data_IF_604801120005
#
_entry.id   IF_604801120005
#
_cell.length_a   1.000
_cell.length_b   1.000
_cell.length_c   1.000
_cell.angle_alpha   90.00
_cell.angle_beta   90.00
_cell.angle_gamma   90.00
#
_symmetry.space_group_name_H-M   'P 1'
#
loop_
_entity.id
_entity.type
_entity.pdbx_description
1 polymer ?
#
# COMPACT_ATOMS: atom_id res chain seq x y z
N UNK A 1 -15.51 -22.98 0.64
CA UNK A 1 -15.44 -22.87 -0.53
C UNK A 1 -13.69 -23.39 -0.66
N UNK A 2 -13.58 -23.68 -1.90
CA UNK A 2 -11.56 -23.92 -2.05
C UNK A 2 -11.56 -22.70 -3.04
N UNK A 3 -10.41 -22.13 -2.26
CA UNK A 3 -10.05 -20.79 -2.81
C UNK A 3 -8.14 -20.57 -2.76
N UNK A 4 -8.26 -20.36 -4.01
CA UNK A 4 -6.75 -20.44 -4.36
C UNK A 4 -6.06 -18.47 -4.29
N UNK A 5 -5.53 -18.03 -3.29
CA UNK A 5 -4.64 -16.78 -3.45
C UNK A 5 -3.54 -17.00 -3.88
N UNK A 6 -3.51 -15.90 -5.23
CA UNK A 6 -1.96 -16.06 -6.20
C UNK A 6 -1.25 -14.69 -5.75
N UNK A 7 -0.39 -14.90 -5.07
CA UNK A 7 0.71 -13.82 -4.50
C UNK A 7 2.42 -14.02 -4.54
N UNK A 8 2.83 -13.30 -5.19
CA UNK A 8 4.05 -14.07 -5.64
C UNK A 8 5.26 -13.61 -4.08
N UNK A 9 4.67 -12.94 -3.19
CA UNK A 9 5.42 -12.63 -1.96
C UNK A 9 4.33 -13.03 -0.46
N UNK A 10 5.19 -13.34 0.31
CA UNK A 10 4.53 -14.08 1.69
C UNK A 10 4.71 -13.10 2.83
N UNK A 11 4.09 -12.49 3.43
CA UNK A 11 4.71 -12.30 4.73
C UNK A 11 4.95 -13.41 6.22
N UNK A 12 6.02 -12.91 7.15
CA UNK A 12 6.68 -12.28 6.62
C UNK A 12 8.19 -12.39 6.14
N UNK A 13 8.16 -12.86 5.06
CA UNK A 13 9.57 -13.37 4.59
C UNK A 13 9.80 -12.26 3.44
N UNK A 14 8.47 -11.11 2.95
CA UNK A 14 8.60 -9.78 2.30
C UNK A 14 7.61 -8.65 2.96
N UNK A 15 7.46 -8.04 3.46
CA UNK A 15 7.35 -6.57 4.25
C UNK A 15 6.16 -5.58 3.26
N UNK A 16 5.48 -5.72 3.28
CA UNK A 16 4.76 -5.12 2.71
C UNK A 16 3.49 -4.73 2.83
N UNK A 17 2.48 -3.70 2.24
CA UNK A 17 1.12 -3.59 2.65
C UNK A 17 0.05 -4.42 1.82
N UNK A 18 0.54 -4.93 0.67
CA UNK A 18 0.00 -6.16 -0.14
C UNK A 18 0.56 -7.73 0.55
N UNK A 19 1.64 -7.80 1.07
CA UNK A 19 1.76 -9.10 1.83
C UNK A 19 1.08 -9.46 2.90
N UNK A 20 0.66 -7.91 3.96
CA UNK A 20 0.23 -7.91 5.12
C UNK A 20 -1.51 -8.27 4.64
N UNK A 21 -1.93 -7.49 3.95
CA UNK A 21 -3.31 -7.80 3.29
C UNK A 21 -3.52 -9.46 2.71
N UNK A 22 -2.57 -9.90 1.91
CA UNK A 22 -3.00 -11.35 1.88
C UNK A 22 -2.79 -12.36 2.99
N UNK A 23 -1.67 -11.88 3.24
CA UNK A 23 -1.82 -13.00 4.65
C UNK A 23 -3.48 -13.10 5.76
N UNK A 24 -3.55 -11.83 5.69
CA UNK A 24 -5.06 -11.46 6.73
C UNK A 24 -5.76 -11.87 5.97
N UNK A 25 -6.12 -11.64 4.81
CA UNK A 25 -7.17 -12.16 4.50
C UNK A 25 -7.03 -13.64 4.25
N UNK A 26 -5.72 -14.59 3.66
CA UNK A 26 -5.80 -16.01 3.84
C UNK A 26 -6.58 -16.76 5.55
N UNK A 27 -5.57 -15.66 6.28
CA UNK A 27 -5.73 -16.46 7.40
C UNK A 27 -7.35 -15.96 7.91
N UNK A 28 -8.08 -15.11 7.73
CA UNK A 28 -9.67 -14.82 7.51
C UNK A 28 -10.40 -16.06 7.20
N UNK A 29 -10.10 -15.98 5.91
CA UNK A 29 -10.85 -17.77 4.99
C UNK A 29 -10.51 -18.46 5.89
N UNK A 30 -9.47 -19.04 6.10
CA UNK A 30 -9.13 -20.27 6.88
C UNK A 30 -9.98 -20.39 7.92
N UNK A 31 -10.43 -19.07 9.11
CA UNK A 31 -11.19 -19.18 10.43
C UNK A 31 -12.54 -19.43 9.83
N UNK A 32 -12.98 -18.81 8.35
CA UNK A 32 -14.73 -19.24 8.16
C UNK A 32 -14.54 -20.45 7.20
N UNK A 33 -13.84 -21.21 7.46
CA UNK A 33 -13.82 -22.54 7.30
C UNK A 33 -13.50 -23.16 6.00
N UNK A 34 -13.05 -21.88 5.36
CA UNK A 34 -12.71 -22.41 3.88
C UNK A 34 -11.45 -22.98 3.94
N UNK A 35 -11.48 -24.22 2.63
CA UNK A 35 -10.09 -24.65 2.25
C UNK A 35 -9.43 -23.76 1.59
N UNK A 36 -8.38 -23.32 2.14
CA UNK A 36 -7.24 -22.13 1.44
C UNK A 36 -6.31 -22.37 0.84
N UNK A 37 -5.72 -22.05 -0.22
CA UNK A 37 -4.31 -22.10 -0.76
C UNK A 37 -3.83 -20.95 -1.05
N UNK A 38 -2.70 -20.64 -0.32
CA UNK A 38 -1.53 -19.78 -0.49
C UNK A 38 -0.51 -19.80 -1.46
N UNK A 39 -0.44 -19.67 -3.22
CA UNK A 39 0.39 -19.87 -3.82
C UNK A 39 1.12 -18.50 -4.45
N UNK A 40 2.22 -18.79 -3.91
CA UNK A 40 3.76 -18.23 -4.18
C UNK A 40 5.04 -18.37 -4.73
N UNK A 41 5.68 -17.27 -4.74
CA UNK A 41 7.11 -17.49 -4.57
C UNK A 41 7.56 -18.05 -4.11
N UNK A 42 8.56 -19.09 -3.76
CA UNK A 42 9.35 -19.53 -2.50
C UNK A 42 10.32 -18.16 -1.81
N UNK A 43 10.58 -18.50 -0.34
CA UNK A 43 11.00 -16.78 0.02
C UNK A 43 11.83 -17.67 1.49
N UNK A 44 11.35 -18.65 1.65
CA UNK A 44 12.16 -19.74 2.81
C UNK A 44 13.00 -20.67 2.39
N UNK A 45 14.23 -20.80 3.01
CA UNK A 45 15.12 -21.86 3.03
C UNK A 45 14.57 -23.32 2.84
N UNK A 46 15.58 -24.23 1.93
CA UNK A 46 14.47 -25.46 1.50
C UNK A 46 14.71 -26.27 3.25
N UNK A 47 13.33 -27.00 3.24
CA UNK A 47 13.12 -27.68 4.23
C UNK A 47 12.56 -26.82 5.93
N UNK A 48 12.54 -25.08 5.48
CA UNK A 48 11.77 -24.99 6.41
C UNK A 48 10.16 -24.59 5.98
N UNK A 49 9.26 -24.80 6.84
CA UNK A 49 7.94 -24.08 7.04
C UNK A 49 7.56 -22.63 6.78
N UNK A 50 6.82 -22.21 5.84
CA UNK A 50 6.55 -20.81 5.59
C UNK A 50 5.68 -20.37 6.95
N UNK A 51 5.99 -19.08 7.07
CA UNK A 51 5.46 -18.44 8.76
C UNK A 51 4.07 -18.46 8.38
N UNK A 52 3.25 -19.04 8.14
CA UNK A 52 1.24 -18.62 8.11
C UNK A 52 0.76 -19.71 8.91
N UNK A 53 -0.63 -19.37 9.55
CA UNK A 53 -1.46 -20.24 9.80
C UNK A 53 -1.41 -21.87 9.45
N UNK A 54 -1.42 -22.81 10.13
CA UNK A 54 -1.45 -24.06 9.64
C UNK A 54 -2.52 -24.69 9.18
N UNK A 55 -4.04 -24.03 8.86
CA UNK A 55 -4.45 -24.06 8.18
C UNK A 55 -5.06 -23.87 6.85
N UNK A 56 -4.22 -22.69 6.36
CA UNK A 56 -3.41 -22.15 4.86
C UNK A 56 -2.58 -23.69 4.23
N UNK A 57 -2.92 -23.51 3.31
CA UNK A 57 -2.12 -24.63 2.40
C UNK A 57 -1.30 -23.76 1.53
N UNK A 58 0.22 -24.03 1.62
CA UNK A 58 1.13 -23.14 1.14
C UNK A 58 1.74 -23.87 0.05
N UNK A 59 1.34 -23.27 -1.61
CA UNK A 59 2.14 -23.95 -2.53
C UNK A 59 2.97 -22.80 -3.49
N UNK A 60 4.16 -23.57 -3.95
CA UNK A 60 4.99 -23.07 -4.77
C UNK A 60 5.11 -22.98 -6.26
N UNK A 61 4.74 -21.67 -6.77
CA UNK A 61 5.15 -21.38 -8.15
C UNK A 61 6.19 -20.69 -8.74
N UNK A 62 7.12 -21.17 -8.01
CA UNK A 62 8.55 -20.98 -8.66
C UNK A 62 9.66 -20.95 -7.20
N UNK A 63 10.82 -20.54 -7.81
CA UNK A 63 11.74 -21.31 -6.66
C UNK A 63 11.91 -19.58 -6.64
N UNK A 64 12.97 -19.40 -5.08
CA UNK A 64 13.42 -18.33 -4.63
C UNK A 64 14.58 -17.75 -5.42
N UNK A 65 14.06 -16.15 -5.95
CA UNK A 65 14.71 -15.17 -6.62
C UNK A 65 14.55 -13.47 -5.81
N UNK A 66 15.72 -12.96 -6.26
CA UNK A 66 15.50 -11.62 -6.23
C UNK A 66 14.47 -10.91 -7.14
N UNK A 67 13.86 -10.09 -6.18
CA UNK A 67 12.54 -9.48 -6.70
C UNK A 67 12.71 -8.28 -7.32
N UNK A 68 14.17 -7.35 -6.19
CA UNK A 68 14.41 -6.12 -6.71
C UNK A 68 16.03 -6.02 -6.79
N UNK A 69 16.25 -4.90 -7.43
CA UNK A 69 17.38 -4.92 -7.68
C UNK A 69 17.83 -3.21 -7.82
N UNK A 70 18.59 -2.92 -6.70
CA UNK A 70 18.63 -0.80 -7.19
C UNK A 70 17.30 -0.44 -7.03
N UNK A 71 16.77 -0.98 -6.01
CA UNK A 71 15.68 -0.40 -5.80
C UNK A 71 14.05 -0.82 -6.90
N UNK A 72 14.64 -0.64 -8.23
CA UNK A 72 13.29 -1.33 -8.65
C UNK A 72 13.17 -2.69 -8.92
N UNK A 73 12.03 -3.10 -9.48
CA UNK A 73 11.51 -4.71 -9.70
C UNK A 73 12.25 -5.18 -10.79
N UNK A 74 12.82 -6.50 -10.46
CA UNK A 74 13.05 -7.19 -11.69
C UNK A 74 12.42 -7.84 -12.50
N UNK A 75 12.23 -7.84 -13.96
CA UNK A 75 11.41 -8.26 -15.17
C UNK A 75 10.96 -9.84 -14.77
N UNK A 76 11.68 -10.93 -14.34
CA UNK A 76 12.46 -11.96 -14.52
C UNK A 76 11.22 -12.49 -13.52
N UNK A 77 11.45 -12.15 -12.47
CA UNK A 77 10.16 -13.07 -11.47
C UNK A 77 8.96 -13.04 -11.44
N UNK A 78 8.48 -11.78 -11.82
CA UNK A 78 7.03 -11.95 -12.35
C UNK A 78 6.17 -12.80 -13.60
N UNK A 79 7.56 -13.01 -14.47
CA UNK A 79 7.25 -14.40 -15.75
C UNK A 79 7.49 -15.23 -15.49
N UNK A 80 8.56 -15.38 -14.31
CA UNK A 80 8.69 -17.36 -13.91
C UNK A 80 7.02 -17.38 -12.46
N UNK A 81 7.41 -16.58 -12.26
CA UNK A 81 5.86 -16.56 -11.36
C UNK A 81 3.98 -16.85 -12.26
N UNK A 82 3.94 -16.11 -13.07
CA UNK A 82 3.32 -16.48 -14.12
C UNK A 82 3.12 -17.90 -14.86
N UNK A 83 4.23 -18.24 -15.00
CA UNK A 83 4.21 -19.35 -15.91
C UNK A 83 4.34 -20.25 -14.93
N UNK A 84 4.57 -20.09 -13.65
CA UNK A 84 4.48 -21.31 -12.16
C UNK A 84 2.90 -21.26 -12.33
N UNK A 85 2.24 -20.23 -11.99
CA UNK A 85 0.83 -20.14 -11.51
C UNK A 85 -0.05 -21.13 -12.84
N UNK A 86 0.21 -20.44 -13.87
CA UNK A 86 -0.19 -21.23 -15.12
C UNK A 86 0.28 -22.76 -15.27
N UNK A 87 1.13 -23.29 -14.68
CA UNK A 87 1.16 -24.70 -14.75
C UNK A 87 0.53 -25.16 -13.70
N UNK A 88 0.81 -24.90 -12.25
CA UNK A 88 -0.23 -25.26 -11.21
C UNK A 88 -1.85 -24.93 -11.72
N UNK A 89 -2.53 -24.21 -12.00
CA UNK A 89 -3.68 -23.74 -12.56
C UNK A 89 -3.96 -24.81 -13.63
N UNK A 90 -3.07 -25.31 -14.64
CA UNK A 90 -3.75 -26.33 -15.62
C UNK A 90 -3.84 -27.70 -15.04
N UNK A 91 -2.87 -27.73 -14.22
CA UNK A 91 -2.98 -29.22 -13.08
C UNK A 91 -4.32 -29.28 -11.95
N UNK A 92 -4.03 -28.03 -11.66
CA UNK A 92 -5.41 -27.90 -10.61
C UNK A 92 -6.84 -26.78 -10.96
N UNK A 93 -7.25 -27.23 -12.29
CA UNK A 93 -8.28 -26.31 -12.52
C UNK A 93 -9.51 -26.44 -11.88
N UNK A 94 -9.63 -27.70 -11.51
CA UNK A 94 -10.89 -27.86 -11.25
C UNK A 94 -10.78 -28.07 -9.08
N UNK A 95 -9.78 -27.87 -8.92
CA UNK A 95 -10.19 -27.76 -7.35
C UNK A 95 -10.46 -26.48 -6.63
N UNK A 96 -10.35 -25.64 -7.53
CA UNK A 96 -10.78 -24.57 -6.70
C UNK A 96 -12.18 -23.29 -7.54
N UNK A 97 -12.81 -23.09 -6.74
CA UNK A 97 -13.78 -22.13 -6.56
C UNK A 97 -13.52 -20.81 -7.11
N UNK A 98 -12.81 -20.04 -6.47
CA UNK A 98 -12.68 -19.02 -6.46
C UNK A 98 -11.02 -18.84 -6.50
N UNK A 99 -10.32 -18.15 -7.47
CA UNK A 99 -9.22 -17.84 -7.48
C UNK A 99 -8.88 -15.72 -7.13
N UNK A 100 -8.29 -15.73 -6.10
CA UNK A 100 -7.84 -14.63 -6.31
C UNK A 100 -6.32 -13.88 -6.33
N UNK A 101 -6.22 -13.43 -6.90
CA UNK A 101 -4.72 -12.79 -7.50
C UNK A 101 -4.88 -10.83 -7.30
N UNK A 102 -3.56 -11.08 -7.14
CA UNK A 102 -2.97 -9.20 -7.90
C UNK A 102 -2.77 -8.89 -9.33
N UNK A 103 -3.52 -7.93 -9.68
CA UNK A 103 -3.21 -6.66 -10.83
C UNK A 103 -1.66 -7.03 -11.31
N UNK A 104 -0.65 -6.41 -10.34
CA UNK A 104 0.67 -6.58 -10.66
C UNK A 104 1.07 -7.57 -9.36
N UNK A 105 2.29 -9.23 -9.70
CA UNK A 105 2.71 -8.66 -11.18
C UNK A 105 1.45 -9.31 -12.68
N UNK A 106 1.28 -8.76 -13.26
CA UNK A 106 0.24 -9.00 -14.38
C UNK A 106 0.11 -10.42 -15.01
N UNK A 107 1.02 -10.95 -14.91
CA UNK A 107 0.89 -12.44 -15.59
C UNK A 107 0.51 -13.44 -14.45
N UNK A 108 0.32 -12.96 -13.32
CA UNK A 108 -0.61 -14.05 -12.91
C UNK A 108 -1.78 -14.22 -12.91
N UNK A 109 -2.13 -12.85 -13.12
CA UNK A 109 -3.67 -12.54 -13.94
C UNK A 109 -4.37 -13.19 -15.07
N UNK A 110 -3.62 -13.05 -16.22
CA UNK A 110 -3.51 -13.41 -17.40
C UNK A 110 -3.16 -14.89 -17.18
N UNK A 111 -2.46 -15.81 -16.50
CA UNK A 111 -2.53 -16.81 -16.26
C UNK A 111 -3.62 -17.99 -15.73
N UNK A 112 -4.39 -17.32 -14.75
CA UNK A 112 -5.71 -17.28 -14.17
C UNK A 112 -6.55 -17.28 -15.65
N UNK A 113 -6.76 -15.94 -16.21
CA UNK A 113 -7.85 -15.83 -17.38
C UNK A 113 -7.75 -16.72 -18.36
N UNK A 114 -6.20 -17.09 -18.55
CA UNK A 114 -6.38 -18.16 -19.85
C UNK A 114 -6.24 -19.45 -19.39
N UNK A 115 -6.85 -20.02 -18.25
CA UNK A 115 -7.21 -21.64 -17.45
C UNK A 115 -8.40 -21.35 -16.95
N UNK A 116 -9.05 -20.48 -16.72
CA UNK A 116 -10.67 -20.14 -16.62
C UNK A 116 -11.57 -20.85 -17.13
N UNK A 117 -11.55 -20.63 -18.64
CA UNK A 117 -12.24 -21.40 -19.53
C UNK A 117 -12.60 -22.80 -19.20
N UNK A 118 -11.31 -23.59 -18.98
CA UNK A 118 -11.12 -24.64 -18.24
C UNK A 118 -11.68 -25.17 -17.14
N UNK A 119 -11.51 -24.15 -16.31
CA UNK A 119 -11.42 -24.42 -14.32
C UNK A 119 -12.64 -23.68 -14.35
N UNK A 120 -13.60 -23.20 -14.73
CA UNK A 120 -14.76 -22.67 -14.31
C UNK A 120 -15.02 -22.01 -12.63
N UNK A 121 -13.52 -21.63 -12.28
CA UNK A 121 -13.93 -20.77 -11.37
C UNK A 121 -13.95 -18.80 -11.43
N UNK A 122 -14.15 -18.57 -10.21
CA UNK A 122 -14.51 -17.51 -10.30
C UNK A 122 -13.48 -16.68 -9.97
N UNK A 123 -12.76 -15.21 -10.88
CA UNK A 123 -11.58 -14.53 -10.76
C UNK A 123 -12.09 -13.39 -10.15
N UNK A 124 -11.31 -13.24 -8.48
CA UNK A 124 -11.31 -11.98 -7.72
C UNK A 124 -9.93 -11.47 -7.83
N UNK A 125 -10.09 -10.04 -8.25
CA UNK A 125 -8.58 -9.29 -8.73
C UNK A 125 -8.37 -7.79 -7.71
N UNK A 126 -7.22 -7.73 -6.90
CA UNK A 126 -7.06 -6.57 -6.46
C UNK A 126 -6.22 -6.00 -7.36
N UNK A 127 -6.33 -4.44 -7.06
CA UNK A 127 -5.69 -3.46 -8.12
C UNK A 127 -5.04 -2.67 -6.99
N UNK A 128 -4.25 -2.50 -6.32
CA UNK A 128 -3.50 -1.99 -5.18
C UNK A 128 -3.16 -0.47 -6.01
N UNK A 129 -2.78 -0.78 -6.96
CA UNK A 129 -2.16 0.69 -8.16
C UNK A 129 -2.86 0.23 -9.51
N UNK A 130 -3.36 1.74 -10.17
CA UNK A 130 -3.24 1.70 -11.61
C UNK A 130 -2.57 2.59 -11.81
N UNK A 131 -1.65 2.51 -12.71
CA UNK A 131 -0.59 3.68 -13.20
C UNK A 131 -0.90 4.20 -13.93
N UNK A 132 -0.37 5.22 -14.34
CA UNK A 132 -0.42 6.54 -15.51
C UNK A 132 0.23 5.55 -16.54
N UNK A 133 -0.34 6.52 -17.67
CA UNK A 133 0.94 6.13 -18.75
C UNK A 133 2.02 6.84 -18.70
N UNK A 134 2.01 8.24 -18.27
CA UNK A 134 3.15 8.84 -17.97
C UNK A 134 4.12 8.49 -16.84
N UNK A 135 3.78 7.63 -15.57
CA UNK A 135 4.37 6.81 -14.67
C UNK A 135 4.94 5.81 -15.32
N UNK A 136 4.17 4.72 -16.07
CA UNK A 136 4.63 3.97 -16.96
C UNK A 136 6.20 4.28 -17.87
N UNK A 137 6.05 5.26 -18.94
CA UNK A 137 6.91 6.13 -19.79
C UNK A 137 8.20 6.31 -18.65
N UNK A 138 7.97 6.92 -17.90
CA UNK A 138 9.03 6.93 -16.93
C UNK A 138 9.91 5.70 -16.08
N UNK A 139 8.78 4.82 -15.74
CA UNK A 139 9.67 4.02 -14.92
C UNK A 139 10.28 3.08 -16.15
N UNK A 140 9.81 2.64 -17.38
CA UNK A 140 10.04 1.65 -18.29
C UNK A 140 10.76 2.18 -19.27
N UNK A 141 10.67 3.77 -19.39
CA UNK A 141 11.16 4.15 -20.79
C UNK A 141 9.77 4.71 -21.63
N UNK A 142 10.04 4.91 -23.16
CA UNK A 142 9.39 5.07 -23.83
C UNK A 142 8.15 3.67 -24.43
N UNK A 143 9.30 2.80 -25.21
CA UNK A 143 8.59 1.47 -25.80
C UNK A 143 8.34 0.74 -24.80
N UNK A 144 9.00 0.38 -23.41
CA UNK A 144 8.61 -0.40 -22.19
C UNK A 144 7.60 0.06 -21.56
N UNK A 145 7.02 1.52 -21.31
CA UNK A 145 6.43 1.90 -20.75
C UNK A 145 4.87 1.96 -21.63
N UNK A 146 4.96 2.08 -22.78
CA UNK A 146 4.15 1.45 -23.89
C UNK A 146 3.07 0.28 -23.93
N UNK A 147 4.70 -0.97 -23.82
CA UNK A 147 4.27 -2.44 -23.52
C UNK A 147 3.65 -2.57 -22.14
N UNK A 148 4.18 -2.13 -21.12
CA UNK A 148 3.61 -2.31 -19.47
C UNK A 148 1.70 -1.48 -19.64
N UNK A 149 1.51 -0.21 -20.23
CA UNK A 149 0.42 0.27 -20.26
C UNK A 149 -0.22 -0.92 -20.63
N UNK A 150 0.05 -1.22 -22.12
CA UNK A 150 -0.52 -2.39 -23.16
C UNK A 150 -1.18 -3.43 -21.97
N UNK A 151 -0.24 -4.18 -21.29
CA UNK A 151 -0.49 -5.05 -20.17
C UNK A 151 -1.34 -4.92 -19.67
N UNK A 152 -1.44 -3.86 -18.68
CA UNK A 152 -2.70 -3.31 -17.55
C UNK A 152 -3.64 -3.51 -18.18
N UNK A 153 -3.83 -2.79 -19.67
CA UNK A 153 -5.04 -2.66 -20.35
C UNK A 153 -5.79 -3.76 -20.44
N UNK A 154 -4.69 -4.53 -20.88
CA UNK A 154 -5.29 -6.29 -21.51
C UNK A 154 -5.82 -6.85 -19.75
N UNK A 155 -4.74 -7.01 -19.31
CA UNK A 155 -5.60 -7.45 -17.65
C UNK A 155 -6.77 -6.47 -17.46
N UNK A 156 -6.98 -4.92 -17.20
CA UNK A 156 -8.56 -4.73 -17.40
C UNK A 156 -9.65 -5.53 -18.04
N UNK A 157 -9.44 -5.66 -19.22
CA UNK A 157 -10.68 -6.62 -20.07
C UNK A 157 -10.41 -7.51 -19.86
N UNK A 158 -9.76 -8.44 -18.94
CA UNK A 158 -10.09 -9.75 -18.58
C UNK A 158 -11.21 -9.37 -17.30
N UNK A 159 -12.67 -10.27 -17.45
CA UNK A 159 -13.82 -10.51 -17.29
C UNK A 159 -13.52 -10.89 -15.42
N UNK A 160 -13.78 -9.88 -14.71
CA UNK A 160 -13.29 -10.34 -13.37
C UNK A 160 -13.98 -9.22 -11.77
N UNK A 161 -13.93 -9.84 -10.79
CA UNK A 161 -14.12 -8.78 -10.05
C UNK A 161 -13.84 -8.45 -9.18
N UNK A 162 -13.19 -6.64 -9.50
CA UNK A 162 -11.94 -6.05 -9.23
C UNK A 162 -12.30 -5.10 -7.51
N UNK A 163 -10.97 -5.40 -7.12
CA UNK A 163 -11.46 -4.74 -5.47
C UNK A 163 -9.90 -3.60 -6.34
N UNK A 164 -10.45 -2.31 -5.43
CA UNK A 164 -9.02 -1.07 -5.42
C UNK A 164 -9.40 -0.58 -4.03
N UNK A 165 -8.42 0.24 -3.85
CA UNK A 165 -8.39 0.70 -2.59
C UNK A 165 -8.68 2.75 -2.63
N UNK A 166 -8.66 2.81 -3.61
CA UNK A 166 -9.43 4.15 -3.65
C UNK A 166 -9.91 4.64 -4.89
N UNK A 167 -10.78 5.54 -4.72
CA UNK A 167 -11.61 6.04 -5.94
C UNK A 167 -10.40 6.87 -7.25
N UNK A 168 -9.13 7.30 -7.02
CA UNK A 168 -8.38 7.03 -7.42
C UNK A 168 -7.98 6.01 -8.77
N UNK A 169 -8.18 5.10 -8.32
CA UNK A 169 -7.47 3.76 -9.14
C UNK A 169 -8.55 3.16 -9.38
N UNK A 170 -10.72 2.84 -9.17
CA UNK A 170 -11.44 2.90 -9.22
C UNK A 170 -11.60 3.54 -10.69
N UNK A 171 -11.83 4.92 -10.95
CA UNK A 171 -11.92 5.51 -12.37
C UNK A 171 -11.26 5.37 -12.86
N UNK A 172 -9.66 5.31 -12.60
CA UNK A 172 -8.70 4.61 -13.70
C UNK A 172 -8.95 3.55 -14.21
N UNK A 173 -9.81 2.14 -13.37
CA UNK A 173 -9.90 0.91 -13.95
C UNK A 173 -10.97 1.25 -14.86
N UNK A 174 -11.98 2.31 -14.96
CA UNK A 174 -13.15 2.59 -15.44
C UNK A 174 -12.54 2.95 -16.71
N UNK A 175 -12.02 3.76 -16.80
CA UNK A 175 -11.21 4.71 -18.39
C UNK A 175 -10.48 3.35 -18.93
N UNK A 176 -9.48 2.51 -18.48
CA UNK A 176 -8.97 1.34 -18.85
C UNK A 176 -10.13 0.43 -19.36
N UNK A 177 -11.33 0.69 -19.19
CA UNK A 177 -12.46 -0.57 -19.95
C UNK A 177 -12.62 -1.56 -18.56
N UNK A 178 -12.18 -1.64 -17.50
CA UNK A 178 -12.56 -2.72 -17.10
C UNK A 178 -13.99 -3.53 -17.21
N UNK A 179 -13.68 -4.92 -17.04
CA UNK A 179 -14.99 -6.17 -17.69
C UNK A 179 -15.32 -6.70 -16.29
N UNK A 180 -16.53 -5.88 -15.19
CA UNK A 180 -17.05 -6.42 -14.01
C UNK A 180 -16.98 -5.61 -13.58
N UNK A 181 -17.58 -6.26 -11.99
CA UNK A 181 -17.30 -5.14 -10.87
C UNK A 181 -16.49 -4.36 -10.30
N UNK A 182 -16.44 -3.30 -9.66
CA UNK A 182 -15.42 -2.21 -9.19
C UNK A 182 -15.94 -2.40 -7.71
N UNK A 183 -15.26 -2.32 -6.72
CA UNK A 183 -15.57 -1.92 -5.06
C UNK A 183 -14.23 -1.11 -4.92
N UNK A 184 -14.15 -0.32 -4.36
CA UNK A 184 -13.48 0.33 -3.45
C UNK A 184 -13.63 -0.17 -2.29
N UNK A 185 -12.09 -0.54 -1.47
CA UNK A 185 -11.95 -1.07 0.12
C UNK A 185 -11.53 -0.35 0.79
N UNK A 186 -11.88 1.03 1.50
CA UNK A 186 -11.07 2.25 2.17
C UNK A 186 -10.64 1.99 3.31
N UNK A 187 -10.58 0.17 3.74
CA UNK A 187 -9.89 -0.19 5.07
C UNK A 187 -8.40 -1.12 4.88
N UNK A 188 -7.58 -0.38 5.71
CA UNK A 188 -6.56 -1.49 5.67
C UNK A 188 -5.67 -1.40 6.38
N UNK A 189 -6.40 -0.35 7.87
CA UNK A 189 -5.82 -0.26 8.97
C UNK A 189 -6.20 -1.50 10.48
N UNK A 190 -5.30 -2.01 10.78
CA UNK A 190 -5.43 -3.22 11.09
C UNK A 190 -5.22 -2.92 12.92
N UNK A 191 -4.90 -1.66 13.46
CA UNK A 191 -5.21 -1.35 14.65
C UNK A 191 -6.52 -1.18 15.43
N UNK A 192 -6.74 -0.49 16.13
CA UNK A 192 -7.87 -0.64 17.40
C UNK A 192 -8.63 0.31 16.72
N UNK A 193 -9.96 0.55 16.51
CA UNK A 193 -10.95 1.59 16.20
C UNK A 193 -11.32 2.46 16.83
N UNK A 194 -11.13 2.77 18.09
CA UNK A 194 -11.02 3.69 19.20
C UNK A 194 -9.83 4.67 18.55
N UNK A 195 -10.55 6.05 18.46
CA UNK A 195 -8.86 6.80 18.41
C UNK A 195 -7.83 6.92 19.84
N UNK A 196 -6.75 7.49 19.75
CA UNK A 196 -6.30 7.44 20.58
C UNK A 196 -6.81 9.05 21.30
N UNK A 197 -6.05 9.76 22.27
CA UNK A 197 -6.71 10.59 23.31
C UNK A 197 -5.97 11.69 22.74
N UNK A 198 -6.31 13.07 21.98
CA UNK A 198 -5.92 13.58 21.75
C UNK A 198 -4.73 14.34 22.87
N UNK A 199 -3.60 14.63 22.50
CA UNK A 199 -2.25 15.32 23.68
C UNK A 199 -1.77 16.42 22.87
N UNK A 200 -1.11 17.82 23.40
CA UNK A 200 -0.27 18.73 22.88
C UNK A 200 0.91 17.83 22.08
N UNK A 201 1.11 18.44 21.17
CA UNK A 201 2.07 17.69 20.44
C UNK A 201 3.56 18.49 20.46
N UNK A 202 4.80 17.72 20.54
CA UNK A 202 5.98 18.05 20.58
C UNK A 202 6.08 18.71 18.86
N UNK A 203 7.26 19.64 18.79
CA UNK A 203 7.71 20.23 17.81
C UNK A 203 8.29 19.11 16.79
N UNK A 204 7.60 18.04 16.53
CA UNK A 204 8.14 16.73 15.60
C UNK A 204 7.72 16.81 14.60
N UNK A 205 8.27 16.42 13.31
CA UNK A 205 7.65 16.11 12.09
C UNK A 205 8.01 14.68 12.03
N UNK A 206 7.38 13.77 11.75
CA UNK A 206 7.46 12.50 11.51
C UNK A 206 7.01 11.94 10.19
N UNK A 207 8.36 11.32 9.54
CA UNK A 207 8.14 10.30 8.51
C UNK A 207 8.50 8.99 8.70
N UNK A 208 7.48 8.01 8.42
CA UNK A 208 7.69 6.59 8.57
C UNK A 208 7.38 5.82 7.07
N UNK A 209 8.06 5.29 6.45
CA UNK A 209 7.73 4.31 5.07
C UNK A 209 9.12 4.10 4.80
N UNK A 210 9.19 2.92 3.30
CA UNK A 210 10.33 2.58 2.66
C UNK A 210 10.89 4.14 1.97
N UNK A 211 12.02 4.20 1.59
CA UNK A 211 12.99 5.16 1.49
C UNK A 211 13.42 5.09 0.26
N UNK A 212 12.27 5.69 -0.86
CA UNK A 212 12.15 5.13 -2.29
C UNK A 212 11.59 6.59 -3.05
N UNK A 213 12.32 6.75 -4.42
CA UNK A 213 12.34 7.93 -5.01
C UNK A 213 11.00 8.43 -4.99
N UNK A 214 10.04 7.74 -5.10
CA UNK A 214 8.68 7.53 -4.75
C UNK A 214 7.93 8.90 -3.55
N UNK A 215 8.59 8.43 -2.60
CA UNK A 215 8.37 8.74 -1.49
C UNK A 215 8.89 10.55 -1.07
N UNK A 216 10.19 10.68 -2.24
CA UNK A 216 10.27 11.89 -1.78
C UNK A 216 10.98 12.71 -0.43
N UNK A 217 12.04 11.74 0.11
CA UNK A 217 12.33 12.10 1.30
C UNK A 217 13.11 12.89 1.33
N UNK A 218 13.74 13.57 0.16
CA UNK A 218 15.21 14.59 0.53
C UNK A 218 13.73 15.85 -0.01
N UNK A 219 13.02 15.76 -0.27
CA UNK A 219 11.96 16.88 -0.08
C UNK A 219 11.30 17.47 1.09
N UNK A 220 11.19 15.95 1.65
CA UNK A 220 10.52 15.94 3.08
C UNK A 220 11.78 17.00 3.95
N UNK A 221 13.13 16.54 4.11
CA UNK A 221 13.75 16.99 4.94
C UNK A 221 13.76 18.77 4.42
N UNK A 222 14.00 18.91 2.59
CA UNK A 222 14.43 20.75 3.03
C UNK A 222 13.18 20.99 3.10
N UNK A 223 11.94 20.81 3.46
CA UNK A 223 10.23 21.48 3.98
C UNK A 223 10.50 21.36 5.11
N UNK A 224 11.06 20.86 6.19
CA UNK A 224 11.07 20.06 7.50
C UNK A 224 12.13 21.71 7.74
N UNK A 225 13.63 21.40 7.15
CA UNK A 225 14.01 22.66 7.53
C UNK A 225 13.77 23.93 7.23
N UNK A 226 13.26 24.09 6.10
CA UNK A 226 12.24 25.44 6.02
C UNK A 226 11.46 26.28 6.60
N UNK A 227 10.36 25.20 7.20
CA UNK A 227 9.27 25.10 8.25
C UNK A 227 10.03 25.77 9.47
N UNK A 228 11.56 24.84 9.80
CA UNK A 228 11.90 25.09 10.96
C UNK A 228 12.70 26.67 11.29
N UNK A 229 12.49 27.62 10.25
CA UNK A 229 12.86 28.82 10.21
C UNK A 229 11.81 29.92 10.40
N UNK A 230 10.65 29.65 10.72
CA UNK A 230 9.01 29.89 11.43
C UNK A 230 8.72 28.95 12.83
N UNK A 231 9.38 27.99 12.72
CA UNK A 231 9.12 27.04 14.00
C UNK A 231 10.26 27.04 14.98
N UNK A 232 10.47 27.96 15.95
CA UNK A 232 12.19 27.30 16.37
C UNK A 232 11.95 26.33 17.23
N UNK A 233 12.86 25.17 17.29
CA UNK A 233 12.80 24.03 17.74
C UNK A 233 12.25 22.80 17.04
N UNK A 234 11.49 23.37 15.78
CA UNK A 234 11.24 22.17 14.94
C UNK A 234 12.09 20.76 14.64
N UNK A 235 11.64 19.49 15.30
CA UNK A 235 12.70 18.86 14.71
C UNK A 235 12.22 17.68 13.36
N UNK A 236 13.02 16.81 13.00
CA UNK A 236 12.35 16.12 12.14
C UNK A 236 12.90 14.28 12.36
N UNK A 237 12.08 13.23 12.58
CA UNK A 237 12.50 12.13 12.09
C UNK A 237 12.17 10.98 11.04
N UNK A 238 12.82 10.72 10.43
CA UNK A 238 12.44 9.35 9.16
C UNK A 238 12.76 8.17 9.30
N UNK A 239 12.07 7.75 9.60
CA UNK A 239 12.00 6.01 10.00
C UNK A 239 12.23 5.45 8.72
N UNK A 240 12.53 4.28 8.44
CA UNK A 240 12.89 3.43 7.46
C UNK A 240 13.54 3.07 6.89
N UNK A 241 13.85 2.11 5.65
CA UNK A 241 15.40 1.81 4.85
C UNK A 241 14.40 1.49 3.33
N UNK A 242 15.52 1.94 2.53
CA UNK A 242 15.49 2.22 1.08
C UNK A 242 16.34 2.46 0.40
N UNK A 243 16.50 2.55 -1.46
CA UNK A 243 17.70 2.90 -1.81
C UNK A 243 18.08 4.47 -1.80
N UNK A 244 17.45 5.27 -1.23
CA UNK A 244 17.23 7.11 -1.15
C UNK A 244 18.09 7.45 0.27
N UNK A 245 18.31 6.21 1.20
CA UNK A 245 18.76 6.65 2.07
C UNK A 245 20.28 7.08 2.32
N UNK A 246 21.10 7.37 1.42
CA UNK A 246 21.70 7.86 1.38
C UNK A 246 21.87 9.64 0.48
N UNK A 247 21.24 9.66 -0.35
CA UNK A 247 20.33 10.85 -0.15
C UNK A 247 19.53 11.75 0.70
N UNK A 248 19.01 10.95 1.63
CA UNK A 248 18.32 11.83 2.78
C UNK A 248 19.51 12.16 3.46
N UNK A 249 20.43 11.18 4.28
CA UNK A 249 21.53 11.71 4.58
C UNK A 249 22.61 12.98 4.29
N UNK A 250 22.27 12.98 2.78
CA UNK A 250 23.37 13.77 2.24
C UNK A 250 22.42 15.02 2.27
N UNK A 251 20.80 15.24 2.36
CA UNK A 251 20.28 16.25 2.19
C UNK A 251 20.32 16.96 3.78
N UNK A 252 20.06 16.23 4.66
CA UNK A 252 20.23 16.32 6.14
C UNK A 252 21.28 17.14 6.44
N UNK A 253 22.54 16.62 5.65
CA UNK A 253 23.53 17.57 5.82
C UNK A 253 23.83 18.88 4.81
N UNK A 254 22.96 19.08 3.66
CA UNK A 254 23.38 19.83 2.88
C UNK A 254 22.85 21.43 3.41
N UNK A 255 21.31 20.29 4.22
CA UNK A 255 20.35 21.40 5.33
C UNK A 255 21.22 22.21 6.61
N UNK A 256 22.38 21.53 6.89
CA UNK A 256 23.05 22.15 8.55
C UNK A 256 21.85 21.08 9.27
N UNK A 257 20.85 20.51 9.10
CA UNK A 257 20.06 20.21 10.18
C UNK A 257 20.35 18.92 10.73
N UNK A 258 21.49 18.10 10.94
CA UNK A 258 21.91 16.92 11.44
C UNK A 258 21.80 17.00 13.20
N UNK A 259 21.69 17.98 14.06
CA UNK A 259 20.81 18.32 15.40
C UNK A 259 19.59 18.28 15.60
N UNK A 260 18.88 18.50 14.20
CA UNK A 260 17.88 18.88 14.30
C UNK A 260 16.79 17.53 13.47
N UNK A 261 17.41 16.96 12.56
CA UNK A 261 16.58 15.99 11.63
C UNK A 261 17.61 14.54 12.10
N UNK A 262 16.58 13.31 12.11
CA UNK A 262 17.47 12.43 12.54
C UNK A 262 16.61 11.27 11.33
N UNK A 263 17.92 10.10 10.72
CA UNK A 263 17.41 9.29 10.15
C UNK A 263 17.33 8.07 10.74
N UNK A 264 17.38 7.43 11.91
CA UNK A 264 17.56 6.26 12.30
C UNK A 264 17.92 4.90 11.27
N UNK A 265 17.11 5.14 10.38
CA UNK A 265 17.11 3.86 9.68
C UNK A 265 14.99 2.96 10.24
N UNK A 266 14.86 1.65 10.19
CA UNK A 266 13.94 0.93 10.32
C UNK A 266 13.92 0.55 11.80
N UNK A 267 12.80 1.27 12.17
CA UNK A 267 12.50 1.33 13.43
C UNK A 267 10.73 -0.14 13.85
N UNK A 268 10.89 -0.19 15.14
CA UNK A 268 10.05 -1.23 15.58
C UNK A 268 8.83 -0.36 15.51
N UNK A 269 7.37 -1.36 15.72
CA UNK A 269 6.54 -0.55 15.20
C UNK A 269 5.75 0.30 16.57
N UNK A 270 6.19 -0.33 17.82
CA UNK A 270 5.58 0.35 19.20
C UNK A 270 6.77 2.25 19.30
N UNK A 271 8.29 1.99 18.50
CA UNK A 271 8.87 3.27 18.89
C UNK A 271 8.17 4.05 17.63
N UNK A 272 7.45 3.94 16.51
CA UNK A 272 6.90 4.74 15.54
C UNK A 272 5.59 5.16 15.97
N UNK A 273 4.84 3.87 16.58
CA UNK A 273 3.99 4.27 17.46
C UNK A 273 3.52 5.56 18.52
N UNK A 274 4.55 5.13 19.05
CA UNK A 274 5.25 6.20 20.76
C UNK A 274 5.63 7.59 20.02
N UNK A 275 6.35 8.20 18.91
CA UNK A 275 6.86 9.12 18.18
C UNK A 275 5.77 9.87 17.46
N UNK A 276 4.82 8.78 17.06
CA UNK A 276 3.63 9.46 16.19
C UNK A 276 2.59 10.06 16.85
N UNK A 277 2.17 9.14 18.09
CA UNK A 277 1.19 10.21 18.93
C UNK A 277 1.47 11.29 19.51
N UNK A 278 2.99 11.45 19.53
CA UNK A 278 3.70 13.15 20.01
C UNK A 278 4.16 14.17 18.43
N UNK A 279 3.89 13.35 17.89
CA UNK A 279 4.55 14.35 16.79
C UNK A 279 3.25 15.47 16.35
N UNK A 280 4.08 16.32 15.79
CA UNK A 280 3.20 17.76 15.49
C UNK A 280 2.45 17.44 14.44
N UNK A 281 2.77 16.37 13.31
CA UNK A 281 2.07 15.90 11.83
C UNK A 281 3.16 14.55 11.86
N UNK A 282 2.54 13.93 10.91
CA UNK A 282 3.08 13.08 10.05
C UNK A 282 3.12 13.53 9.04
N UNK A 283 4.19 13.35 7.85
CA UNK A 283 4.75 14.14 6.61
C UNK A 283 5.03 12.96 5.56
N UNK A 284 3.95 12.87 4.62
CA UNK A 284 4.23 12.34 3.26
C UNK A 284 4.25 12.99 2.41
N UNK A 285 5.36 13.03 1.83
CA UNK A 285 5.63 14.05 0.57
C UNK A 285 5.64 13.48 -0.80
N UNK A 286 4.89 12.00 -0.59
CA UNK A 286 4.85 10.91 -1.85
C UNK A 286 4.16 11.97 -2.78
N UNK A 287 4.54 11.10 -4.57
CA UNK A 287 4.26 11.78 -5.35
C UNK A 287 3.13 10.43 -5.99
N UNK A 288 3.64 9.07 -5.34
CA UNK A 288 2.62 8.04 -5.25
C UNK A 288 2.43 7.61 -4.39
N UNK A 289 1.11 6.99 -3.93
CA UNK A 289 0.32 6.03 -3.32
C UNK A 289 -0.73 5.27 -3.87
N UNK A 290 -0.91 4.11 -3.54
CA UNK A 290 -1.94 3.20 -3.65
C UNK A 290 -3.33 3.51 -2.93
N UNK A 291 -3.07 3.99 -1.72
CA UNK A 291 -3.51 4.24 -0.40
C UNK A 291 -3.27 5.02 0.50
N UNK A 292 -2.32 5.00 1.40
CA UNK A 292 -1.46 6.00 2.56
C UNK A 292 -1.98 5.50 3.99
N UNK A 293 -1.23 4.01 4.14
CA UNK A 293 -1.45 3.80 4.92
C UNK A 293 -1.70 4.56 6.72
N UNK A 294 -0.03 5.20 6.56
CA UNK A 294 0.51 5.78 7.45
C UNK A 294 -0.28 6.85 8.07
N UNK A 295 -1.31 7.41 6.76
CA UNK A 295 -2.07 9.04 7.49
C UNK A 295 -3.12 8.38 8.16
N UNK A 296 -3.58 7.13 8.28
CA UNK A 296 -4.93 6.33 8.50
C UNK A 296 -4.01 6.05 9.71
N UNK A 297 -2.95 5.61 10.11
CA UNK A 297 -2.18 5.15 11.55
C UNK A 297 -1.82 6.56 11.98
N UNK A 298 -1.67 7.41 11.48
CA UNK A 298 -1.42 9.13 12.27
C UNK A 298 -3.18 9.04 12.66
N UNK A 299 -3.60 9.27 11.75
CA UNK A 299 -4.92 9.94 12.49
C UNK A 299 -5.67 8.58 13.83
N UNK A 300 -5.49 7.45 13.99
CA UNK A 300 -5.48 6.21 14.81
C UNK A 300 -5.32 7.28 16.21
N UNK A 301 -3.72 7.92 15.76
CA UNK A 301 -2.83 8.35 17.20
C UNK A 301 -3.72 10.00 17.37
N UNK A 302 -4.77 10.51 17.02
CA UNK A 302 -4.68 11.87 17.26
C UNK A 302 -3.70 12.56 16.46
N UNK A 303 -2.80 12.59 15.40
CA UNK A 303 -1.68 13.32 15.11
C UNK A 303 -2.45 13.55 13.55
N UNK A 304 -2.37 14.63 12.82
CA UNK A 304 -2.95 15.33 11.63
C UNK A 304 -1.68 14.96 10.64
N UNK A 305 -1.76 14.56 9.35
CA UNK A 305 -1.29 14.48 8.48
C UNK A 305 -0.91 15.64 7.66
N UNK A 306 0.23 15.69 7.03
CA UNK A 306 0.39 16.55 5.49
C UNK A 306 1.08 16.00 4.44
N UNK A 307 0.47 15.89 3.39
CA UNK A 307 0.12 15.20 2.27
C UNK A 307 0.43 16.11 1.36
N UNK A 308 1.00 15.91 0.16
CA UNK A 308 1.00 16.34 -1.24
C UNK A 308 0.48 15.99 -2.17
N UNK A 309 -0.42 17.28 -3.30
CA UNK A 309 -1.16 16.60 -3.91
C UNK A 309 -0.35 16.33 -5.35
N UNK A 310 -0.87 14.46 -6.04
CA UNK A 310 -0.05 14.44 -7.15
C UNK A 310 -0.89 13.79 -7.65
N UNK A 311 -1.19 13.23 -9.15
CA UNK A 311 -1.41 12.72 -9.93
C UNK A 311 -2.19 11.05 -9.31
N UNK A 312 -0.68 10.63 -8.70
CA UNK A 312 -0.66 9.25 -8.42
C UNK A 312 -0.82 8.93 -7.12
N UNK A 313 -1.00 10.28 -6.45
CA UNK A 313 -1.57 10.10 -4.99
C UNK A 313 -2.45 10.00 -4.17
N UNK A 314 -3.07 8.26 -4.45
CA UNK A 314 -4.49 8.37 -3.60
C UNK A 314 -4.02 8.95 -1.93
N UNK A 315 -3.25 9.18 -1.69
CA UNK A 315 -2.99 9.49 0.27
C UNK A 315 -4.06 10.75 0.41
N UNK A 316 -4.27 11.31 -0.84
CA UNK A 316 -4.75 12.58 -0.61
C UNK A 316 -6.35 12.61 -0.09
N UNK A 317 -7.14 10.91 -0.71
CA UNK A 317 -8.50 10.93 -0.48
C UNK A 317 -8.80 11.09 0.61
N UNK A 318 -7.64 10.14 1.76
CA UNK A 318 -7.88 10.45 3.10
C UNK A 318 -7.76 11.39 4.22
N UNK A 319 -7.39 12.35 3.46
CA UNK A 319 -7.12 13.86 3.81
C UNK A 319 -8.35 15.05 3.75
N UNK A 320 -9.38 15.43 5.00
CA UNK A 320 -10.40 16.15 4.56
C UNK A 320 -9.52 17.43 5.51
N UNK A 321 -9.23 18.53 4.35
CA UNK A 321 -7.77 19.31 4.83
C UNK A 321 -8.60 20.80 5.89
N UNK A 322 -8.11 20.60 6.83
CA UNK A 322 -8.08 21.47 7.82
C UNK A 322 -8.58 20.47 8.71
N UNK A 323 -9.46 19.19 8.95
CA UNK A 323 -10.18 18.77 9.79
C UNK A 323 -8.64 17.24 10.44
N UNK A 324 -8.49 16.33 9.56
CA UNK A 324 -7.59 15.55 10.14
C UNK A 324 -6.23 15.25 9.44
N UNK A 325 -5.86 17.24 8.62
CA UNK A 325 -4.60 17.01 8.08
C UNK A 325 -4.72 18.25 7.08
N UNK A 326 -3.36 18.41 6.62
CA UNK A 326 -3.13 19.62 5.33
C UNK A 326 -2.86 19.06 4.35
N UNK A 327 -3.57 19.10 2.96
CA UNK A 327 -3.16 18.98 2.03
C UNK A 327 -2.05 20.35 1.46
N UNK A 328 -0.92 20.62 0.99
CA UNK A 328 0.22 21.02 0.43
C UNK A 328 -0.22 21.70 -0.50
N UNK A 329 -0.36 22.82 -0.41
CA UNK A 329 -0.22 23.26 -1.90
C UNK A 329 0.17 23.02 -3.67
N UNK A 330 1.38 22.46 -3.65
CA UNK A 330 2.11 22.00 -3.90
C UNK A 330 3.10 20.71 -3.73
N UNK A 331 4.12 20.08 -4.46
CA UNK A 331 4.77 19.60 -3.85
C UNK A 331 6.41 19.81 -3.74
N UNK A 332 6.58 21.43 -4.02
CA UNK A 332 7.26 21.89 -3.36
C UNK A 332 8.00 22.24 -1.71
N UNK A 333 9.14 22.34 -1.75
CA UNK A 333 9.36 22.43 -0.29
C UNK A 333 8.97 23.30 0.71
N UNK A 334 8.68 24.91 0.34
CA UNK A 334 8.20 25.95 0.49
C UNK A 334 6.51 25.46 0.99
N UNK A 335 6.13 24.78 -0.16
CA UNK A 335 4.61 24.72 0.07
C UNK A 335 3.92 23.74 1.27
N UNK A 336 5.26 22.85 1.23
CA UNK A 336 4.90 21.76 2.63
C UNK A 336 5.23 22.41 3.75
N UNK A 337 6.40 23.36 3.80
CA UNK A 337 6.82 24.09 5.24
C UNK A 337 5.50 24.95 5.45
N UNK A 338 4.75 25.44 4.17
CA UNK A 338 3.59 26.35 4.60
C UNK A 338 2.55 25.21 5.57
N UNK A 339 2.44 24.19 4.95
CA UNK A 339 1.48 23.26 5.06
C UNK A 339 1.93 22.81 6.78
N UNK A 340 3.00 22.24 6.91
CA UNK A 340 3.19 22.34 8.61
C UNK A 340 2.70 23.16 9.12
N UNK A 341 3.11 24.54 9.00
CA UNK A 341 3.17 25.94 9.99
C UNK A 341 1.79 25.89 10.10
N UNK A 342 0.56 25.23 9.22
CA UNK A 342 -0.55 25.31 9.40
C UNK A 342 -1.11 24.67 10.32
N UNK A 343 -0.58 23.39 10.33
CA UNK A 343 -0.82 22.31 11.61
C UNK A 343 -0.18 22.65 12.85
N UNK A 344 0.59 23.43 13.02
CA UNK A 344 1.20 24.11 14.01
C UNK A 344 0.46 25.50 14.38
N UNK A 345 -0.07 26.39 13.80
CA UNK A 345 -0.81 27.46 13.76
C UNK A 345 -2.64 26.57 14.34
N UNK A 346 -2.76 25.29 13.63
CA UNK A 346 -3.93 24.87 13.99
C UNK A 346 -4.08 24.26 15.64
N UNK A 347 -2.59 23.97 16.06
CA UNK A 347 -2.43 23.43 17.02
C UNK A 347 -3.11 22.32 17.83
N UNK A 348 -3.57 22.02 18.71
CA UNK A 348 -4.01 21.50 20.44
C UNK A 348 -5.93 21.07 19.06
N UNK A 349 -6.72 21.87 18.96
CA UNK A 349 -7.48 21.82 18.08
C UNK A 349 -8.26 20.88 16.85
N UNK A 350 -6.86 21.05 15.93
CA UNK A 350 -6.34 20.30 14.72
C UNK A 350 -6.88 18.60 15.41
N UNK A 351 -5.58 18.59 16.36
CA UNK A 351 -5.70 16.84 16.89
C UNK A 351 -6.50 16.36 17.62
N UNK A 352 -7.77 17.47 18.11
CA UNK A 352 -9.02 16.78 18.25
C UNK A 352 -10.13 16.67 17.58
N UNK A 353 -9.70 17.36 16.70
CA UNK A 353 -11.05 17.45 15.36
C UNK A 353 -9.97 15.91 14.16
N UNK A 354 -8.99 16.10 14.15
CA UNK A 354 -8.44 14.48 13.58
C UNK A 354 -8.63 13.01 14.71
N UNK A 355 -8.57 13.26 15.93
CA UNK A 355 -9.43 12.34 17.18
C UNK A 355 -10.78 11.80 16.46
N UNK A 356 -11.63 12.51 16.54
CA UNK A 356 -12.89 12.89 16.14
C UNK A 356 -13.26 12.73 14.84
N UNK A 357 -12.69 12.77 13.81
CA UNK A 357 -12.73 12.03 12.27
C UNK A 357 -12.35 10.62 12.01
N UNK A 358 -11.03 10.19 13.01
CA UNK A 358 -10.64 9.23 12.76
C UNK A 358 -12.53 8.11 13.97
N UNK A 359 -12.58 8.57 14.93
CA UNK A 359 -13.90 7.56 15.54
C UNK A 359 -15.27 7.76 14.36
N UNK A 360 -15.15 8.77 13.74
CA UNK A 360 -16.36 8.88 13.01
C UNK A 360 -16.13 7.65 11.54
N UNK A 361 -14.81 7.73 11.47
CA UNK A 361 -14.52 6.67 10.37
C UNK A 361 -14.21 5.21 10.61
N UNK A 362 -13.44 4.72 11.61
CA UNK A 362 -12.26 4.05 12.22
C UNK A 362 -13.00 2.73 11.61
N UNK A 363 -14.16 2.31 11.54
CA UNK A 363 -14.78 1.26 11.13
C UNK A 363 -14.90 0.93 9.45
N UNK A 364 -15.21 2.26 8.77
CA UNK A 364 -15.20 1.51 7.40
C UNK A 364 -13.30 1.47 6.76
N UNK A 365 -12.38 2.46 7.60
CA UNK A 365 -11.00 2.35 7.82
C UNK A 365 -10.23 1.00 8.07
N UNK A 366 -10.81 0.32 8.56
CA UNK A 366 -10.81 -0.71 9.53
C UNK A 366 -10.37 -2.14 8.34
N UNK A 367 -9.47 -3.02 8.27
CA UNK A 367 -9.42 -4.29 7.89
C UNK A 367 -10.53 -5.25 7.49
N UNK A 368 -10.76 -5.45 8.81
CA UNK A 368 -11.94 -5.95 8.93
C UNK A 368 -13.34 -5.91 8.21
N UNK A 369 -13.70 -4.20 8.13
CA UNK A 369 -14.57 -4.09 6.77
C UNK A 369 -14.06 -4.55 5.30
N UNK A 370 -13.01 -4.18 5.23
CA UNK A 370 -12.42 -4.95 3.51
C UNK A 370 -12.85 -6.23 3.66
N UNK A 371 -12.14 -6.52 4.71
CA UNK A 371 -12.08 -8.30 4.55
C UNK A 371 -13.94 -9.15 5.01
N UNK A 372 -14.55 -8.15 5.29
CA UNK A 372 -15.89 -9.28 5.04
C UNK A 372 -16.72 -8.25 4.05
N UNK A 373 -15.96 -7.62 3.45
CA UNK A 373 -16.65 -6.95 2.12
C UNK A 373 -16.37 -7.93 0.94
N UNK A 374 -14.87 -8.26 0.73
CA UNK A 374 -14.38 -9.42 0.14
C UNK A 374 -15.04 -10.57 0.30
N UNK A 375 -15.18 -11.45 1.74
CA UNK A 375 -15.88 -12.56 1.68
C UNK A 375 -17.12 -12.57 1.26
N UNK A 376 -18.21 -11.08 1.36
CA UNK A 376 -19.44 -11.32 1.23
C UNK A 376 -19.57 -11.67 -0.56
N UNK A 377 -17.99 -11.31 -1.42
CA UNK A 377 -18.01 -11.03 -2.85
C UNK A 377 -17.98 -12.52 -3.33
N UNK A 378 -17.59 -13.01 -2.81
CA UNK A 378 -17.12 -15.10 -2.74
C UNK A 378 -18.62 -15.81 -3.38
N UNK A 379 -19.71 -15.29 -2.80
CA UNK A 379 -21.09 -16.13 -2.50
C UNK A 379 -21.53 -16.44 -4.21
N UNK A 380 -22.61 -16.94 -4.29
CA UNK A 380 -23.19 -17.76 -5.34
C UNK A 380 -23.14 -16.70 -6.83
N UNK A 381 -22.86 -15.55 -6.30
CA UNK A 381 -22.58 -14.19 -7.83
C UNK A 381 -21.71 -14.44 -7.93
N UNK A 382 -20.51 -15.06 -7.43
CA UNK A 382 -19.02 -15.06 -8.18
C UNK A 382 -19.03 -16.31 -9.13
N UNK A 383 -20.23 -16.82 -9.66
CA UNK A 383 -20.01 -18.23 -10.59
C UNK A 383 -20.80 -17.83 -11.91
N UNK A 384 -21.22 -16.80 -11.42
CA UNK A 384 -22.70 -16.02 -12.77
C UNK A 384 -21.73 -14.72 -13.45
N UNK A 385 -20.54 -14.03 -12.93
CA UNK A 385 -19.55 -13.47 -14.00
C UNK A 385 -18.43 -13.78 -14.64
N UNK A 386 -18.56 -15.30 -14.73
CA UNK A 386 -18.15 -16.42 -15.65
C UNK A 386 -18.27 -16.67 -16.77
#
# INVERSE_FOLDING_TARGET
MRICIVYDCLFPHTVGGAERWYRNLAQRLAAEGHEVTYLTLRQWDRGQQPDIDPRVKVAVAGPRMALYTGGRRRILPPLVFGLGVLVHLLRHRRDYDVIHTCSFPYFSLLAAALVRPLGRFGLVVDWFEVWSEDYWRSYLGGLGGRIGASIQQLCARVPQRAFCFSELHAERLHDLGLRGEITVLRGLYAGGTEPAEPRPADLLVLFAGRLIPEKRVVIGVAAVAEAAKSIPGLRGVFYGEGPDRQALLDAIAAHDTQESIQAPGFAEGDRVDRDMSRALCVLLPSVREGYGMVVVEACAHATPAVVVPASDNAAVELIQDGVNGVIAASAEPQAIAQAIERVHRAGFALRQSTARWFGEHAKELSLESSLTAVLRSYGPSARRAA
#
